data_IF_848432038059
#
_entry.id   IF_848432038059
#
_cell.length_a   1.000
_cell.length_b   1.000
_cell.length_c   1.000
_cell.angle_alpha   90.00
_cell.angle_beta   90.00
_cell.angle_gamma   90.00
#
_symmetry.space_group_name_H-M   'P 1'
#
loop_
_entity.id
_entity.type
_entity.pdbx_description
1 polymer ?
#
# COMPACT_ATOMS: atom_id res chain seq x y z
N UNK A 1 23.28 11.94 -23.81
CA UNK A 1 23.24 11.51 -22.24
C UNK A 1 21.42 12.11 -22.31
N UNK A 2 20.67 11.06 -22.09
CA UNK A 2 19.18 11.21 -21.82
C UNK A 2 19.15 11.90 -20.41
N UNK A 3 18.70 13.16 -20.87
CA UNK A 3 18.40 14.18 -19.28
C UNK A 3 17.21 13.88 -18.70
N UNK A 4 17.22 13.07 -17.39
CA UNK A 4 15.91 13.26 -16.76
C UNK A 4 15.18 13.97 -16.39
N UNK A 5 14.67 14.77 -16.72
CA UNK A 5 13.71 16.60 -15.76
C UNK A 5 12.73 15.55 -14.85
N UNK A 6 12.81 15.72 -13.47
CA UNK A 6 11.60 15.21 -12.79
C UNK A 6 10.52 16.19 -13.05
N UNK A 7 9.59 15.38 -12.85
CA UNK A 7 7.96 15.80 -13.13
C UNK A 7 6.98 15.50 -12.55
N UNK A 8 6.10 16.27 -12.14
CA UNK A 8 4.78 16.06 -11.30
C UNK A 8 4.00 16.88 -11.41
N UNK A 9 2.83 16.58 -10.75
CA UNK A 9 1.78 16.79 -10.91
C UNK A 9 0.48 16.84 -9.17
N UNK A 10 -0.06 17.28 -8.40
CA UNK A 10 -0.25 16.83 -7.59
C UNK A 10 -1.78 17.96 -7.64
N UNK A 11 -2.62 16.73 -7.53
CA UNK A 11 -4.02 17.26 -7.63
C UNK A 11 -5.04 16.88 -6.24
N UNK A 12 -5.60 17.84 -5.83
CA UNK A 12 -6.26 18.11 -4.49
C UNK A 12 -7.24 18.88 -4.64
N UNK A 13 -8.42 17.80 -4.24
CA UNK A 13 -10.30 18.19 -4.36
C UNK A 13 -10.77 17.81 -5.80
N UNK A 14 -12.05 18.59 -5.33
CA UNK A 14 -12.88 17.80 -6.78
C UNK A 14 -13.05 19.06 -7.56
N UNK A 15 -13.43 18.94 -8.74
CA UNK A 15 -13.90 19.98 -9.78
C UNK A 15 -13.37 21.31 -10.11
N UNK A 16 -13.56 22.77 -10.15
CA UNK A 16 -13.80 23.71 -10.03
C UNK A 16 -13.11 24.27 -9.25
N UNK A 17 -12.83 23.77 -7.95
CA UNK A 17 -12.50 23.81 -6.16
C UNK A 17 -10.70 23.51 -6.33
N UNK A 18 -10.36 22.24 -7.33
CA UNK A 18 -9.22 21.44 -7.23
C UNK A 18 -8.22 22.34 -7.36
N UNK A 19 -6.63 22.25 -5.85
CA UNK A 19 -6.11 22.78 -6.30
C UNK A 19 -4.85 21.74 -6.89
N UNK A 20 -4.76 22.33 -7.94
CA UNK A 20 -2.91 21.45 -9.25
C UNK A 20 -1.70 22.08 -9.09
N UNK A 21 -0.55 21.34 -8.39
CA UNK A 21 0.35 21.71 -8.06
C UNK A 21 1.22 21.18 -8.85
N UNK A 22 2.25 22.26 -9.38
CA UNK A 22 2.80 21.17 -10.60
C UNK A 22 4.35 21.96 -10.71
N UNK A 23 5.43 21.73 -10.97
CA UNK A 23 6.74 22.50 -11.67
C UNK A 23 6.44 24.17 -11.86
N UNK A 24 7.28 24.97 -11.16
CA UNK A 24 8.65 24.60 -10.46
C UNK A 24 8.13 24.93 -9.19
N UNK A 25 7.23 24.63 -8.57
CA UNK A 25 7.04 24.48 -7.09
C UNK A 25 7.73 23.26 -6.05
N UNK A 26 8.26 23.53 -5.03
CA UNK A 26 9.02 22.48 -4.16
C UNK A 26 7.96 21.70 -3.37
N UNK A 27 8.16 20.36 -4.17
CA UNK A 27 7.03 19.65 -3.47
C UNK A 27 8.02 18.25 -3.08
N UNK A 28 7.66 17.77 -1.44
CA UNK A 28 8.58 16.60 -1.35
C UNK A 28 7.59 15.73 -0.89
N UNK A 29 7.86 14.33 -1.32
CA UNK A 29 6.53 13.16 -1.26
C UNK A 29 6.95 11.98 -1.11
N UNK A 30 6.46 11.03 0.07
CA UNK A 30 6.45 9.62 0.39
C UNK A 30 5.19 9.51 0.34
N UNK A 31 5.19 7.83 -0.05
CA UNK A 31 4.04 7.18 -0.58
C UNK A 31 4.68 5.80 0.02
N UNK A 32 3.53 5.20 0.73
CA UNK A 32 4.04 3.82 1.29
C UNK A 32 2.88 2.72 0.86
N UNK A 33 2.71 1.92 0.28
CA UNK A 33 1.51 1.24 -0.49
C UNK A 33 1.98 -0.53 -0.20
N UNK A 34 1.08 -1.28 0.16
CA UNK A 34 1.71 -2.56 0.82
C UNK A 34 0.64 -3.77 0.66
N UNK A 35 0.36 -4.85 0.58
CA UNK A 35 -0.62 -6.01 0.17
C UNK A 35 -0.56 -6.09 1.73
N UNK A 36 -0.53 -5.77 2.94
CA UNK A 36 -0.68 -6.50 4.17
C UNK A 36 -2.19 -6.08 4.71
N UNK A 37 -2.71 -6.91 5.08
CA UNK A 37 -4.02 -7.16 5.53
C UNK A 37 -5.31 -5.84 6.35
N UNK A 38 -3.43 -5.15 6.95
CA UNK A 38 -4.11 -4.05 7.37
C UNK A 38 -3.65 -2.41 7.42
N UNK A 39 -2.86 -2.34 6.40
CA UNK A 39 -2.25 -1.51 6.13
C UNK A 39 -2.54 -0.50 5.08
N UNK A 40 -3.71 0.48 4.94
CA UNK A 40 -4.31 1.22 3.91
C UNK A 40 -2.94 1.95 2.82
N UNK A 41 -2.77 2.24 1.92
CA UNK A 41 -2.05 3.00 0.97
C UNK A 41 -1.98 4.27 1.95
N UNK A 42 -0.82 5.10 2.05
CA UNK A 42 -0.39 5.89 2.67
C UNK A 42 0.40 7.25 1.91
N UNK A 43 0.39 8.87 1.75
CA UNK A 43 0.82 9.67 1.73
C UNK A 43 1.16 10.45 2.04
N UNK A 44 2.30 10.52 2.34
CA UNK A 44 2.85 12.03 2.95
C UNK A 44 3.08 13.19 1.91
N UNK A 45 2.85 14.17 1.71
CA UNK A 45 3.45 15.50 1.18
C UNK A 45 3.77 16.68 1.79
N UNK A 46 4.66 17.31 1.54
CA UNK A 46 5.01 18.63 1.69
C UNK A 46 5.20 19.44 0.57
N UNK A 47 4.36 21.14 0.63
CA UNK A 47 4.75 21.56 -0.66
C UNK A 47 4.95 22.43 0.36
N UNK A 48 5.84 23.90 -0.28
CA UNK A 48 6.52 24.91 -0.07
C UNK A 48 5.96 26.03 -1.16
N UNK A 49 6.19 27.14 -0.08
CA UNK A 49 5.32 28.28 -0.78
C UNK A 49 4.38 28.63 -1.54
N UNK A 50 3.17 28.17 -1.23
CA UNK A 50 2.14 28.42 -1.31
C UNK A 50 1.50 29.63 -1.19
N UNK A 51 0.36 30.43 -1.61
CA UNK A 51 -0.37 31.47 -1.40
C UNK A 51 -1.18 31.29 -0.09
N UNK A 52 -1.21 32.22 0.68
CA UNK A 52 -2.27 31.88 1.69
C UNK A 52 -3.61 31.66 1.66
N UNK A 53 -4.70 31.70 0.56
CA UNK A 53 -5.95 31.62 -0.02
C UNK A 53 -5.49 29.79 -0.43
N UNK A 54 -4.14 29.53 -0.87
CA UNK A 54 -4.81 28.23 -1.25
C UNK A 54 -3.93 27.26 -0.03
N UNK A 55 -3.54 27.86 0.80
CA UNK A 55 -3.03 26.84 2.33
C UNK A 55 -4.45 27.21 2.77
N UNK A 56 -5.36 28.09 3.36
CA UNK A 56 -6.22 27.78 3.82
C UNK A 56 -7.39 26.52 3.18
N UNK A 57 -7.19 26.23 1.78
CA UNK A 57 -8.16 25.36 1.54
C UNK A 57 -7.61 23.87 1.44
N UNK A 58 -6.38 23.65 1.64
CA UNK A 58 -5.36 22.48 1.99
C UNK A 58 -5.37 22.07 3.53
N UNK A 59 -6.04 22.90 4.68
CA UNK A 59 -6.06 22.42 6.02
C UNK A 59 -6.93 21.99 6.11
N UNK A 60 -7.17 20.66 6.94
CA UNK A 60 -8.29 19.60 7.32
C UNK A 60 -7.59 19.51 8.64
N UNK A 61 -8.15 19.38 9.47
CA UNK A 61 -8.33 18.17 10.63
C UNK A 61 -8.75 16.49 10.47
N UNK A 62 -8.12 16.13 11.39
CA UNK A 62 -8.21 14.66 11.10
C UNK A 62 -9.47 13.89 11.17
N UNK A 63 -10.83 14.85 12.29
CA UNK A 63 -11.67 14.01 12.43
C UNK A 63 -12.67 14.72 11.32
N UNK A 64 -11.96 15.90 10.49
CA UNK A 64 -13.16 16.56 9.90
C UNK A 64 -13.37 15.26 8.85
N UNK A 65 -14.72 14.85 8.69
CA UNK A 65 -15.73 14.09 7.79
C UNK A 65 -15.61 14.31 6.35
N UNK A 66 -14.90 15.72 6.27
CA UNK A 66 -14.77 16.07 4.68
C UNK A 66 -14.54 15.10 3.88
N UNK A 67 -14.83 14.64 2.92
CA UNK A 67 -13.87 13.52 1.72
C UNK A 67 -13.22 14.55 0.40
N UNK A 68 -11.96 14.87 0.53
CA UNK A 68 -11.24 15.70 -0.08
C UNK A 68 -10.06 14.54 -0.93
N UNK A 69 -10.24 14.35 -2.26
CA UNK A 69 -9.70 13.59 -2.87
C UNK A 69 -8.00 13.73 -3.38
N UNK A 70 -7.21 13.07 -3.40
CA UNK A 70 -6.43 13.40 -3.89
C UNK A 70 -5.40 12.41 -4.98
N UNK A 71 -4.57 13.07 -6.01
CA UNK A 71 -3.98 12.32 -6.76
C UNK A 71 -2.45 12.81 -7.02
N UNK A 72 -1.65 12.06 -7.07
CA UNK A 72 0.09 12.54 -7.38
C UNK A 72 -0.01 11.45 -8.62
N UNK A 73 0.78 12.00 -9.72
CA UNK A 73 1.15 11.54 -10.71
C UNK A 73 2.61 12.17 -10.76
N UNK A 74 3.69 11.53 -11.31
CA UNK A 74 5.28 11.79 -11.38
C UNK A 74 5.79 10.95 -12.40
N UNK A 75 7.15 11.51 -12.57
CA UNK A 75 7.75 10.97 -14.13
C UNK A 75 8.78 11.98 -14.57
N UNK A 76 8.91 11.84 -15.62
CA UNK A 76 9.80 12.19 -16.47
C UNK A 76 9.65 13.26 -17.87
N UNK A 77 10.04 14.11 -18.11
CA UNK A 77 9.73 14.78 -19.31
C UNK A 77 8.71 14.84 -19.31
N UNK A 78 7.77 15.13 -18.60
CA UNK A 78 6.13 15.70 -19.21
C UNK A 78 5.56 14.03 -19.82
N UNK A 79 6.04 13.13 -19.04
CA UNK A 79 4.83 11.70 -19.17
C UNK A 79 5.35 11.52 -17.69
N UNK A 80 3.67 11.72 -17.22
CA UNK A 80 3.38 11.68 -15.92
C UNK A 80 2.25 10.45 -16.11
N UNK A 81 2.46 9.63 -15.32
CA UNK A 81 1.50 8.63 -14.74
C UNK A 81 1.35 8.63 -13.25
N UNK A 82 0.14 8.12 -12.85
CA UNK A 82 -0.44 8.29 -11.77
C UNK A 82 0.14 6.99 -10.47
N UNK A 83 0.71 7.49 -9.07
CA UNK A 83 1.27 6.70 -8.71
C UNK A 83 0.70 6.72 -7.10
N UNK A 84 -0.20 7.61 -7.23
CA UNK A 84 -1.19 7.68 -5.77
C UNK A 84 -2.27 8.48 -6.14
N UNK A 85 -3.14 7.70 -5.54
CA UNK A 85 -5.10 8.25 -5.64
C UNK A 85 -5.22 8.18 -3.91
N UNK A 86 -6.61 8.58 -3.75
CA UNK A 86 -6.99 8.76 -2.39
C UNK A 86 -7.05 9.89 -1.93
N UNK A 87 -7.56 10.05 -0.28
CA UNK A 87 -8.04 11.04 0.02
C UNK A 87 -7.32 12.00 1.26
N UNK A 88 -7.33 13.21 1.34
CA UNK A 88 -7.11 13.83 2.29
C UNK A 88 -7.40 13.55 4.10
N UNK A 89 -6.38 12.79 4.59
CA UNK A 89 -6.78 12.90 6.27
C UNK A 89 -6.47 13.31 7.35
N UNK A 90 -5.42 14.28 7.30
CA UNK A 90 -5.15 15.66 7.72
C UNK A 90 -4.75 16.68 6.66
N UNK A 91 -4.61 18.25 6.97
CA UNK A 91 -3.53 18.77 6.43
C UNK A 91 -3.56 20.16 7.48
N UNK A 92 -2.06 20.35 7.37
CA UNK A 92 -1.25 21.54 8.44
C UNK A 92 -0.82 22.12 7.55
N UNK A 93 -0.54 23.63 8.10
CA UNK A 93 0.35 24.45 7.91
C UNK A 93 1.19 24.55 8.76
N UNK A 94 2.45 24.59 8.60
CA UNK A 94 3.86 25.21 9.53
C UNK A 94 4.59 26.48 8.91
N UNK A 95 5.26 26.68 9.78
CA UNK A 95 6.17 27.95 9.45
C UNK A 95 7.91 27.32 9.98
N UNK A 96 8.66 27.43 8.93
CA UNK A 96 9.88 27.00 8.88
C UNK A 96 10.78 28.11 8.70
N UNK A 97 11.35 28.75 9.08
CA UNK A 97 11.48 30.50 9.01
C UNK A 97 10.85 31.30 8.36
N UNK A 98 11.49 31.59 7.10
CA UNK A 98 10.19 32.83 6.27
C UNK A 98 9.59 31.80 5.53
N UNK A 99 9.79 30.75 5.13
CA UNK A 99 8.77 29.87 4.27
C UNK A 99 7.47 28.83 4.90
N UNK A 100 6.49 28.91 4.13
CA UNK A 100 5.38 28.39 5.04
C UNK A 100 5.26 26.79 4.33
N UNK A 101 5.29 26.11 5.30
CA UNK A 101 4.80 24.59 4.31
C UNK A 101 3.94 23.73 4.62
N UNK A 102 2.48 23.36 3.57
CA UNK A 102 1.85 22.65 3.69
C UNK A 102 1.99 20.88 4.00
N UNK A 103 1.89 20.35 4.74
CA UNK A 103 2.00 19.02 5.03
C UNK A 103 0.63 18.75 4.87
N UNK A 104 0.82 17.42 3.94
CA UNK A 104 -0.88 16.28 4.04
C UNK A 104 -0.43 15.01 4.63
N UNK A 105 -1.17 14.33 5.46
CA UNK A 105 -1.33 13.17 5.26
C UNK A 105 -2.53 12.66 4.51
N UNK A 106 -2.30 11.46 3.66
CA UNK A 106 -3.48 11.22 2.89
C UNK A 106 -3.50 9.55 2.68
N UNK A 107 -4.57 9.04 2.63
CA UNK A 107 -4.90 7.67 2.94
C UNK A 107 -5.96 7.02 1.36
N UNK A 108 -5.16 6.01 1.43
CA UNK A 108 -6.08 5.44 -0.12
C UNK A 108 -7.29 4.45 0.50
N UNK A 109 -8.03 4.97 -0.04
CA UNK A 109 -9.75 4.45 0.66
C UNK A 109 -9.95 5.09 2.10
N UNK A 110 -8.87 5.39 2.72
CA UNK A 110 -9.08 5.52 3.97
C UNK A 110 -10.71 6.37 4.70
N UNK A 111 -11.06 7.12 4.23
CA UNK A 111 -12.26 7.82 4.15
C UNK A 111 -13.70 6.91 4.59
N UNK A 112 -13.42 6.10 3.24
CA UNK A 112 -14.35 4.52 3.65
C UNK A 112 -14.09 4.01 4.79
N UNK A 113 -12.71 3.73 4.96
CA UNK A 113 -12.08 2.18 5.33
C UNK A 113 -12.59 2.79 7.33
N UNK A 114 -12.66 3.92 6.95
CA UNK A 114 -13.04 4.52 8.57
C UNK A 114 -14.36 4.46 9.11
N UNK A 115 -15.48 4.99 7.89
CA UNK A 115 -16.30 5.39 8.38
C UNK A 115 -17.71 4.93 7.86
N UNK A 116 -17.33 3.82 6.68
CA UNK A 116 -18.74 2.84 6.42
C UNK A 116 -18.80 1.93 7.29
N UNK A 117 -20.45 2.04 7.03
CA UNK A 117 -21.01 0.94 8.34
C UNK A 117 -22.28 0.27 7.07
N UNK A 118 -21.70 -1.06 7.68
CA UNK A 118 -22.53 -2.36 6.59
C UNK A 118 -24.06 -2.99 7.76
N UNK A 119 -24.88 -2.69 7.48
CA UNK A 119 -26.20 -3.63 7.85
C UNK A 119 -26.63 -4.52 7.10
N UNK A 120 -26.64 -5.53 6.91
CA UNK A 120 -27.20 -6.57 5.90
C UNK A 120 -27.35 -7.91 5.80
N UNK A 121 -27.78 -8.88 5.10
CA UNK A 121 -28.05 -10.28 5.36
C UNK A 121 -27.38 -10.65 3.71
N UNK A 122 -26.38 -11.47 3.73
CA UNK A 122 -26.30 -12.04 2.57
C UNK A 122 -26.02 -13.53 2.53
N UNK A 123 -25.78 -14.03 1.13
CA UNK A 123 -26.18 -15.36 1.43
C UNK A 123 -24.60 -16.55 0.69
N UNK A 124 -23.59 -15.35 0.15
CA UNK A 124 -22.11 -15.62 -0.40
C UNK A 124 -21.33 -14.40 0.12
N UNK A 125 -19.84 -15.03 0.23
CA UNK A 125 -18.78 -14.38 0.24
C UNK A 125 -18.44 -13.06 -0.49
N UNK A 126 -18.92 -13.16 -2.23
CA UNK A 126 -19.01 -12.50 -3.11
C UNK A 126 -20.13 -11.41 -2.29
N UNK A 127 -21.44 -12.00 -2.14
CA UNK A 127 -22.24 -11.00 -1.99
C UNK A 127 -21.55 -9.74 -0.32
N UNK A 128 -21.30 -10.18 0.25
CA UNK A 128 -20.56 -9.57 1.19
C UNK A 128 -19.34 -8.31 0.89
N UNK A 129 -18.70 -8.41 -0.17
CA UNK A 129 -17.91 -7.32 -0.92
C UNK A 129 -19.12 -6.42 -1.49
N UNK A 130 -20.03 -6.66 -2.61
CA UNK A 130 -20.83 -5.98 -2.93
C UNK A 130 -21.56 -5.05 -1.75
N UNK A 131 -21.95 -6.09 -1.21
CA UNK A 131 -23.16 -5.45 0.07
C UNK A 131 -21.84 -4.20 0.88
N UNK A 132 -20.58 -4.57 0.80
CA UNK A 132 -19.67 -3.49 1.77
C UNK A 132 -19.33 -2.21 0.75
N UNK A 133 -19.51 -2.52 -0.13
CA UNK A 133 -19.15 -1.43 -1.27
C UNK A 133 -20.33 -0.61 -1.44
N UNK A 134 -21.32 -1.27 -1.44
CA UNK A 134 -22.91 -0.08 -1.28
C UNK A 134 -22.54 0.94 -0.53
N UNK A 135 -21.85 0.84 1.06
CA UNK A 135 -21.50 1.31 1.76
C UNK A 135 -20.27 2.46 2.03
N UNK A 136 -19.54 2.17 0.85
CA UNK A 136 -18.14 2.76 0.53
C UNK A 136 -18.31 3.33 -1.02
N UNK A 137 -19.04 5.04 -1.06
CA UNK A 137 -19.20 5.85 -1.88
C UNK A 137 -18.37 5.56 -2.87
N UNK A 138 -16.77 6.07 -2.15
CA UNK A 138 -16.03 6.13 -3.05
C UNK A 138 -14.75 5.47 -3.11
N UNK A 139 -15.15 4.24 -2.52
CA UNK A 139 -14.50 2.85 -2.67
C UNK A 139 -14.96 1.96 -3.84
N UNK A 140 -14.02 1.26 -4.80
CA UNK A 140 -15.01 0.73 -6.06
C UNK A 140 -13.88 -0.72 -5.77
N UNK A 141 -15.17 -1.49 -6.63
CA UNK A 141 -14.34 -3.23 -6.49
C UNK A 141 -13.58 -3.08 -7.47
N UNK A 142 -12.24 -3.73 -7.13
CA UNK A 142 -10.99 -4.01 -8.33
C UNK A 142 -11.13 -5.63 -7.95
N UNK A 143 -10.25 -6.68 -8.42
CA UNK A 143 -9.16 -7.67 -8.55
C UNK A 143 -9.92 -8.24 -7.25
N UNK A 144 -10.97 -8.87 -7.15
CA UNK A 144 -11.77 -10.28 -6.15
C UNK A 144 -11.26 -11.40 -6.36
N UNK A 145 -10.70 -12.35 -5.76
CA UNK A 145 -10.61 -14.04 -5.78
C UNK A 145 -12.27 -14.56 -5.65
N UNK A 146 -12.70 -15.24 -6.55
CA UNK A 146 -13.76 -16.21 -6.44
C UNK A 146 -14.31 -16.56 -4.88
N UNK A 147 -15.22 -16.44 -4.75
CA UNK A 147 -15.77 -16.68 -3.20
C UNK A 147 -16.65 -17.58 -3.33
N UNK A 148 -16.30 -18.43 -1.93
CA UNK A 148 -17.50 -19.95 -1.64
C UNK A 148 -18.67 -19.16 -1.73
N UNK A 149 -19.51 -19.88 -1.91
CA UNK A 149 -21.19 -20.06 -1.35
C UNK A 149 -20.87 -20.12 0.25
N UNK A 150 -21.77 -18.94 0.99
CA UNK A 150 -21.76 -19.54 2.25
C UNK A 150 -23.01 -20.97 2.39
N UNK A 151 -22.79 -21.53 3.80
CA UNK A 151 -23.73 -22.66 3.78
C UNK A 151 -24.94 -22.42 4.30
N UNK A 152 -24.63 -21.43 5.21
CA UNK A 152 -25.87 -20.45 5.89
C UNK A 152 -26.11 -19.17 5.31
N UNK A 153 -27.10 -18.28 5.00
CA UNK A 153 -27.12 -16.81 4.97
C UNK A 153 -26.00 -16.07 6.58
N UNK A 154 -25.59 -15.27 6.20
CA UNK A 154 -25.23 -14.88 7.59
C UNK A 154 -25.56 -13.07 7.18
N UNK A 155 -25.61 -12.93 8.52
CA UNK A 155 -26.04 -11.43 8.86
C UNK A 155 -24.85 -10.60 8.90
N UNK A 156 -24.85 -9.61 8.36
CA UNK A 156 -23.23 -8.47 8.42
C UNK A 156 -23.98 -7.14 9.07
N UNK A 157 -23.45 -6.92 10.50
CA UNK A 157 -23.89 -5.92 11.14
C UNK A 157 -22.34 -4.77 11.77
N UNK A 158 -21.91 -4.11 11.75
CA UNK A 158 -21.13 -3.33 11.71
C UNK A 158 -20.17 -2.67 11.11
N UNK A 159 -18.74 -2.27 11.53
CA UNK A 159 -17.72 -1.07 10.09
C UNK A 159 -17.28 -2.17 9.26
N UNK A 160 -17.59 -1.78 7.86
CA UNK A 160 -17.34 -2.45 6.46
C UNK A 160 -16.33 -3.05 6.71
N UNK A 161 -14.58 -2.29 7.38
CA UNK A 161 -13.39 -2.94 6.94
C UNK A 161 -13.01 -3.99 7.91
N UNK A 162 -13.64 -3.98 8.89
CA UNK A 162 -13.72 -4.86 9.84
C UNK A 162 -14.60 -6.51 8.96
N UNK A 163 -16.23 -6.50 8.79
CA UNK A 163 -16.81 -7.29 8.10
C UNK A 163 -15.77 -7.97 6.99
N UNK A 164 -15.08 -7.29 6.37
CA UNK A 164 -14.10 -7.91 5.26
C UNK A 164 -13.15 -8.34 5.35
N UNK A 165 -11.92 -7.81 6.58
CA UNK A 165 -11.41 -8.40 7.19
C UNK A 165 -11.58 -10.22 7.87
N UNK A 166 -12.66 -9.72 8.84
CA UNK A 166 -13.25 -11.32 9.60
C UNK A 166 -13.44 -12.43 8.32
N UNK A 167 -13.98 -11.79 7.00
CA UNK A 167 -14.11 -12.49 6.07
C UNK A 167 -13.24 -13.24 5.30
N UNK A 168 -11.84 -12.77 5.56
CA UNK A 168 -11.13 -13.28 4.65
C UNK A 168 -10.16 -14.71 5.12
N UNK A 169 -9.91 -15.61 3.96
CA UNK A 169 -9.40 -16.70 4.44
C UNK A 169 -7.64 -16.16 4.51
N UNK A 170 -7.38 -17.47 5.46
CA UNK A 170 -5.92 -17.26 5.79
C UNK A 170 -4.56 -17.01 4.74
N UNK A 171 -5.00 -17.76 3.72
CA UNK A 171 -4.07 -17.54 2.55
C UNK A 171 -4.72 -16.10 1.55
N UNK A 172 -5.55 -15.12 1.97
CA UNK A 172 -6.06 -14.33 1.05
C UNK A 172 -5.70 -12.78 1.59
N UNK A 173 -5.19 -11.93 1.20
CA UNK A 173 -4.78 -11.21 1.43
C UNK A 173 -5.65 -9.40 0.93
N UNK A 174 -6.07 -8.75 1.58
CA UNK A 174 -6.50 -7.49 1.56
C UNK A 174 -5.75 -6.09 1.16
N UNK A 175 -6.28 -5.43 0.26
CA UNK A 175 -5.57 -4.05 -0.07
C UNK A 175 -6.30 -3.21 -0.63
N UNK A 176 -6.40 -2.20 -0.58
CA UNK A 176 -6.72 -0.94 -1.64
C UNK A 176 -6.18 -0.78 -2.36
N UNK A 177 -6.04 -0.18 -3.27
CA UNK A 177 -5.51 0.81 -4.69
C UNK A 177 -6.33 1.61 -5.57
N UNK A 178 -5.73 2.68 -5.46
CA UNK A 178 -6.61 3.49 -6.07
C UNK A 178 -7.73 3.75 -6.16
N UNK A 179 -8.66 3.66 -4.56
CA UNK A 179 -9.75 3.38 -4.34
C UNK A 179 -10.47 2.24 -5.17
N UNK A 180 -10.00 1.23 -4.64
CA UNK A 180 -10.24 -0.42 -5.53
C UNK A 180 -10.05 -1.34 -4.10
N UNK A 181 -11.08 -1.85 -4.26
CA UNK A 181 -10.96 -2.89 -3.09
C UNK A 181 -10.22 -4.44 -3.98
N UNK A 182 -8.73 -4.71 -3.40
CA UNK A 182 -8.18 -6.15 -3.86
C UNK A 182 -8.06 -7.06 -2.70
N UNK A 183 -8.58 -8.41 -3.17
CA UNK A 183 -9.13 -9.53 -2.07
C UNK A 183 -7.96 -10.69 -3.31
N UNK A 184 -7.15 -10.99 -2.73
CA UNK A 184 -6.12 -11.53 -3.55
C UNK A 184 -5.42 -12.51 -2.63
N UNK A 185 -5.66 -14.18 -3.28
CA UNK A 185 -4.68 -15.24 -2.87
C UNK A 185 -3.13 -15.08 -3.02
N UNK A 186 -2.48 -15.77 -2.28
CA UNK A 186 -0.75 -15.47 -2.43
C UNK A 186 -0.64 -16.01 -3.95
N UNK A 187 -1.18 -17.18 -4.74
CA UNK A 187 -0.68 -17.29 -5.94
C UNK A 187 -1.92 -16.46 -6.99
N UNK A 188 -2.20 -15.57 -7.07
CA UNK A 188 -2.98 -14.58 -7.52
C UNK A 188 -2.20 -12.95 -7.55
N UNK A 189 -2.26 -12.36 -8.75
CA UNK A 189 -1.96 -11.02 -9.18
C UNK A 189 -3.12 -9.74 -10.20
N UNK A 190 -3.19 -8.88 -9.49
CA UNK A 190 -3.81 -7.90 -10.23
C UNK A 190 -3.36 -7.72 -11.40
N UNK A 191 -2.50 -8.19 -12.50
CA UNK A 191 -1.79 -7.67 -14.03
C UNK A 191 -1.22 -8.67 -14.43
N UNK A 192 -1.34 -9.02 -15.52
CA UNK A 192 -0.50 -10.34 -16.65
C UNK A 192 0.42 -9.23 -16.82
N UNK A 193 0.90 -7.77 -16.89
CA UNK A 193 1.93 -6.86 -17.31
C UNK A 193 3.14 -7.90 -15.99
N UNK A 194 4.24 -7.65 -16.81
CA UNK A 194 5.47 -8.08 -16.07
C UNK A 194 6.44 -7.19 -16.53
N UNK A 195 6.43 -5.41 -15.77
CA UNK A 195 7.49 -4.65 -16.19
C UNK A 195 9.23 -5.48 -15.93
N UNK A 196 9.95 -5.36 -16.55
CA UNK A 196 11.23 -5.55 -16.50
C UNK A 196 12.06 -4.67 -15.66
N UNK A 197 12.44 -4.95 -14.73
CA UNK A 197 13.67 -4.00 -13.95
C UNK A 197 15.26 -4.87 -14.03
N UNK A 198 15.59 -3.79 -15.15
CA UNK A 198 17.17 -3.91 -14.84
C UNK A 198 18.11 -2.37 -14.77
N UNK A 199 19.01 -2.68 -15.41
CA UNK A 199 20.45 -1.35 -15.38
C UNK A 199 19.77 -0.10 -16.47
N UNK A 200 19.17 -0.91 -17.16
CA UNK A 200 18.48 0.01 -18.18
C UNK A 200 17.72 0.59 -17.93
N UNK A 201 16.12 -0.62 -17.24
CA UNK A 201 15.01 0.71 -17.21
C UNK A 201 14.65 0.98 -15.90
N UNK A 202 16.11 0.78 -15.42
CA UNK A 202 16.43 1.99 -13.56
C UNK A 202 16.25 1.48 -12.53
N UNK A 203 17.18 0.17 -12.69
CA UNK A 203 17.42 -0.25 -11.33
C UNK A 203 18.66 0.00 -10.53
N UNK A 204 18.38 0.70 -9.36
CA UNK A 204 19.49 1.69 -8.84
C UNK A 204 21.04 1.08 -7.98
N UNK A 205 20.60 -0.25 -7.31
CA UNK A 205 21.37 -0.53 -6.17
C UNK A 205 21.36 -2.43 -7.05
N UNK A 206 22.24 -3.07 -6.09
CA UNK A 206 22.42 -4.28 -6.25
C UNK A 206 21.34 -5.27 -5.36
N UNK A 207 20.52 -5.74 -5.82
CA UNK A 207 19.21 -6.50 -5.22
C UNK A 207 19.83 -7.39 -3.83
N UNK A 208 19.12 -7.17 -2.64
CA UNK A 208 19.07 -7.90 -1.56
C UNK A 208 18.14 -8.54 -0.96
N UNK A 209 18.69 -10.13 -0.86
CA UNK A 209 17.53 -10.96 -0.03
C UNK A 209 17.52 -10.59 2.04
N UNK A 210 16.37 -10.51 1.84
CA UNK A 210 16.06 -10.17 3.29
C UNK A 210 15.23 -11.27 4.09
N UNK A 211 15.43 -11.99 4.68
CA UNK A 211 14.52 -13.13 5.77
C UNK A 211 13.40 -12.04 6.12
N UNK A 212 12.31 -12.66 5.74
CA UNK A 212 11.44 -11.98 6.08
C UNK A 212 10.91 -11.96 8.15
N UNK A 213 11.49 -10.76 8.08
CA UNK A 213 10.87 -10.75 9.55
C UNK A 213 9.55 -10.69 9.72
N UNK A 214 9.17 -12.28 10.30
CA UNK A 214 7.75 -11.72 10.90
C UNK A 214 7.54 -10.42 12.06
N UNK A 215 6.82 -9.60 11.44
CA UNK A 215 6.76 -8.63 12.99
C UNK A 215 5.93 -9.43 13.60
N UNK A 216 6.23 -9.85 14.25
CA UNK A 216 5.61 -10.09 16.05
C UNK A 216 4.91 -9.16 16.40
N UNK A 217 3.60 -8.53 16.43
CA UNK A 217 2.56 -7.84 17.14
C UNK A 217 3.26 -7.92 18.66
N UNK A 218 4.47 -6.78 18.67
CA UNK A 218 5.02 -6.67 20.32
C UNK A 218 4.28 -6.42 21.27
N UNK A 219 3.44 -6.84 22.14
CA UNK A 219 3.65 -7.10 23.46
C UNK A 219 4.77 -6.82 24.19
N UNK A 220 5.48 -6.39 24.44
CA UNK A 220 6.45 -5.67 25.70
C UNK A 220 5.78 -5.97 26.75
N UNK A 221 6.01 -7.12 27.49
CA UNK A 221 5.97 -7.74 28.37
C UNK A 221 7.00 -7.34 29.29
N UNK A 222 7.52 -6.12 29.83
CA UNK A 222 8.71 -6.51 31.26
C UNK A 222 8.78 -7.86 31.35
N UNK A 223 9.75 -7.89 31.67
CA UNK A 223 10.65 -9.16 32.63
C UNK A 223 10.37 -9.24 34.16
N UNK A 224 9.74 -9.57 34.64
CA UNK A 224 9.41 -9.39 35.93
C UNK A 224 10.23 -10.54 36.45
N UNK A 225 11.62 -10.67 37.44
CA UNK A 225 12.41 -11.53 38.06
C UNK A 225 11.51 -12.06 38.62
N UNK A 226 11.42 -13.61 38.93
CA UNK A 226 10.97 -14.19 39.76
C UNK A 226 11.67 -15.61 39.76
N UNK A 227 12.48 -15.56 40.98
CA UNK A 227 13.81 -16.71 41.69
C UNK A 227 12.49 -17.76 42.51
N UNK A 228 12.72 -18.81 41.80
CA UNK A 228 12.93 -19.96 42.20
C UNK A 228 12.38 -21.63 41.51
N UNK A 229 12.93 -22.51 42.46
CA UNK A 229 13.86 -23.53 41.69
C UNK A 229 13.42 -24.98 41.42
N UNK A 230 13.83 -25.42 40.15
CA UNK A 230 13.99 -26.59 39.85
C UNK A 230 12.97 -27.98 40.36
N UNK A 231 12.34 -28.83 39.71
CA UNK A 231 11.81 -29.94 39.30
C UNK A 231 11.54 -30.54 37.99
N UNK A 232 12.11 -31.21 37.72
CA UNK A 232 12.69 -32.33 35.89
C UNK A 232 10.96 -33.25 36.27
N UNK A 233 10.88 -34.44 35.60
CA UNK A 233 10.41 -33.87 33.86
C UNK A 233 8.91 -34.33 34.00
N UNK A 234 8.28 -34.21 32.49
CA UNK A 234 7.44 -35.54 31.92
C UNK A 234 6.86 -35.40 30.61
N UNK A 235 7.18 -35.61 29.50
CA UNK A 235 6.77 -35.80 28.34
C UNK A 235 4.99 -35.33 27.57
N UNK A 236 4.57 -34.79 27.08
CA UNK A 236 4.04 -34.68 25.94
C UNK A 236 4.10 -34.09 24.56
N UNK A 237 4.78 -35.06 23.47
CA UNK A 237 4.76 -34.97 22.48
C UNK A 237 3.31 -34.61 21.64
N UNK A 238 3.12 -33.24 21.38
CA UNK A 238 2.01 -32.58 20.95
C UNK A 238 2.54 -31.90 19.12
N UNK A 239 2.52 -32.79 18.25
CA UNK A 239 2.73 -32.71 17.17
C UNK A 239 1.82 -31.29 16.49
N UNK A 240 2.54 -30.50 16.63
CA UNK A 240 1.97 -29.03 16.17
C UNK A 240 2.35 -29.09 14.73
N UNK A 241 1.35 -29.05 13.60
CA UNK A 241 1.02 -29.02 12.53
C UNK A 241 2.11 -28.26 11.46
N UNK A 242 3.14 -28.99 10.99
CA UNK A 242 4.07 -28.64 10.42
C UNK A 242 3.64 -28.30 8.87
N UNK A 243 2.03 -28.11 8.51
CA UNK A 243 1.62 -27.16 7.25
C UNK A 243 1.59 -26.15 7.45
N UNK A 244 1.65 -25.02 8.20
CA UNK A 244 1.27 -23.51 8.58
C UNK A 244 2.90 -23.18 8.63
N UNK A 245 4.05 -23.96 8.76
CA UNK A 245 5.55 -22.93 8.77
C UNK A 245 6.06 -22.86 7.53
N UNK A 246 5.50 -23.83 6.42
CA UNK A 246 6.46 -23.76 5.28
C UNK A 246 5.77 -22.92 4.18
N UNK A 247 4.67 -21.64 4.28
CA UNK A 247 4.64 -20.95 3.94
C UNK A 247 5.11 -19.12 4.31
N UNK A 248 6.42 -19.67 5.80
CA UNK A 248 6.99 -18.09 5.57
C UNK A 248 7.84 -18.38 5.33
N UNK A 249 8.41 -18.96 4.66
CA UNK A 249 10.19 -19.29 4.54
C UNK A 249 10.26 -18.36 3.25
N UNK A 250 9.66 -18.62 2.68
CA UNK A 250 9.79 -17.63 1.14
C UNK A 250 10.17 -16.43 1.12
N UNK A 251 11.82 -16.27 1.59
CA UNK A 251 12.61 -15.11 1.60
C UNK A 251 12.10 -13.94 0.32
N UNK A 252 12.44 -12.57 0.81
CA UNK A 252 12.11 -11.44 0.20
C UNK A 252 13.20 -10.30 -0.22
N UNK A 253 12.97 -10.04 -1.51
CA UNK A 253 14.23 -9.36 -2.41
C UNK A 253 14.07 -7.61 -1.86
N UNK A 254 15.15 -6.93 -1.80
CA UNK A 254 14.11 -6.03 -1.66
C UNK A 254 15.60 -4.89 -2.95
N UNK A 255 14.74 -3.66 -3.82
CA UNK A 255 15.84 -3.32 -4.44
C UNK A 255 15.23 -1.63 -4.86
N UNK A 256 16.28 -1.04 -5.41
CA UNK A 256 15.97 0.17 -5.17
C UNK A 256 16.10 0.34 -6.87
N UNK A 257 14.78 0.91 -7.49
CA UNK A 257 14.24 1.56 -8.79
C UNK A 257 14.30 2.75 -8.90
N UNK A 258 14.53 3.31 -9.96
CA UNK A 258 13.96 5.22 -10.63
C UNK A 258 12.40 5.04 -10.73
N UNK A 259 12.22 6.17 -10.78
CA UNK A 259 10.62 6.39 -10.23
C UNK A 259 9.92 5.87 -11.46
N UNK A 260 9.35 4.25 -11.51
CA UNK A 260 8.49 3.35 -12.32
C UNK A 260 6.85 3.30 -11.92
N UNK A 261 5.93 4.11 -12.50
CA UNK A 261 5.08 3.63 -12.02
C UNK A 261 4.06 2.65 -13.05
N UNK A 262 4.78 1.77 -13.53
CA UNK A 262 4.74 0.39 -13.94
C UNK A 262 4.66 -0.66 -12.89
N UNK A 263 5.21 -0.22 -11.99
CA UNK A 263 5.90 -1.12 -10.70
C UNK A 263 4.09 -0.77 -9.88
N UNK A 264 3.60 -1.99 -9.32
CA UNK A 264 1.88 -1.88 -9.19
C UNK A 264 2.12 -3.19 -7.78
N UNK A 265 1.18 -2.42 -6.40
CA UNK A 265 1.07 -3.95 -5.59
C UNK A 265 0.46 -4.91 -5.99
N UNK A 266 0.74 -5.98 -5.61
CA UNK A 266 0.06 -7.67 -5.82
C UNK A 266 0.13 -7.46 -7.23
N UNK A 267 1.02 -6.66 -8.30
CA UNK A 267 1.15 -7.27 -9.70
C UNK A 267 2.62 -8.06 -9.95
N UNK A 268 3.13 -8.31 -10.87
CA UNK A 268 4.28 -8.74 -10.86
C UNK A 268 6.06 -7.87 -11.62
N UNK A 269 7.09 -8.25 -11.14
CA UNK A 269 8.06 -7.55 -12.26
C UNK A 269 8.98 -8.73 -12.10
N UNK A 270 9.82 -8.61 -13.26
CA UNK A 270 11.21 -8.98 -13.80
C UNK A 270 12.44 -8.62 -13.43
N UNK A 271 13.01 -9.27 -12.45
CA UNK A 271 14.45 -8.57 -12.05
C UNK A 271 15.23 -9.61 -13.03
N UNK A 272 15.99 -8.44 -13.68
CA UNK A 272 17.67 -8.73 -14.26
C UNK A 272 18.52 -7.56 -13.40
N UNK A 273 19.68 -8.67 -12.85
CA UNK A 273 21.25 -7.85 -11.57
C UNK A 273 21.75 -8.86 -13.06
N UNK A 274 22.89 -7.97 -13.27
CA UNK A 274 24.08 -8.02 -13.26
C UNK A 274 25.43 -8.38 -12.35
N UNK A 275 25.08 -7.74 -11.57
CA UNK A 275 25.72 -7.89 -10.31
C UNK A 275 25.58 -8.73 -9.13
N UNK A 276 24.08 -9.43 -9.05
CA UNK A 276 23.87 -10.39 -8.60
C UNK A 276 22.38 -11.48 -9.06
N UNK A 277 22.94 -12.14 -10.70
CA UNK A 277 22.49 -13.18 -11.40
C UNK A 277 21.43 -13.97 -10.55
N UNK A 278 22.22 -14.69 -9.45
CA UNK A 278 20.97 -15.48 -8.48
C UNK A 278 20.01 -14.99 -8.04
N UNK A 279 19.71 -13.57 -8.14
CA UNK A 279 18.69 -12.96 -7.82
C UNK A 279 17.71 -12.90 -8.96
N UNK A 280 18.15 -12.67 -10.83
CA UNK A 280 17.17 -12.73 -11.25
C UNK A 280 15.94 -13.79 -11.60
N UNK A 281 14.81 -13.79 -11.96
CA UNK A 281 13.62 -14.05 -12.00
C UNK A 281 12.41 -13.17 -11.81
N UNK A 282 11.37 -13.64 -12.13
CA UNK A 282 9.81 -12.98 -11.55
C UNK A 282 9.65 -12.74 -9.96
N UNK A 283 8.86 -11.96 -9.73
CA UNK A 283 8.64 -11.33 -8.37
C UNK A 283 7.40 -10.62 -8.55
N UNK A 284 6.32 -11.18 -7.41
CA UNK A 284 5.31 -10.91 -6.68
C UNK A 284 5.66 -9.22 -6.24
N UNK A 285 5.52 -8.24 -6.24
CA UNK A 285 5.10 -7.00 -5.94
C UNK A 285 4.34 -7.41 -4.41
N UNK A 286 4.90 -7.13 -2.82
CA UNK A 286 4.32 -6.66 -2.16
C UNK A 286 4.33 -5.10 -1.40
N UNK A 287 5.55 -4.67 -1.34
CA UNK A 287 5.13 -3.33 -0.80
C UNK A 287 6.01 -2.65 -1.89
N UNK A 288 6.00 -1.30 -2.10
CA UNK A 288 6.51 -0.26 -2.81
C UNK A 288 6.35 1.09 -1.54
N UNK A 289 7.72 1.69 -1.53
CA UNK A 289 7.72 2.81 -0.94
C UNK A 289 8.48 3.72 -2.00
N UNK A 290 7.55 4.82 -2.66
CA UNK A 290 7.77 5.73 -3.33
C UNK A 290 8.03 6.92 -2.53
N UNK A 291 9.31 7.55 -3.30
CA UNK A 291 10.04 8.77 -2.39
C UNK A 291 10.16 10.06 -3.23
N UNK A 292 9.89 11.18 -3.55
CA UNK A 292 10.31 12.43 -4.41
C UNK A 292 10.40 13.81 -3.78
N UNK A 293 11.51 14.49 -3.97
CA UNK A 293 11.60 15.94 -3.66
C UNK A 293 11.76 16.40 -5.04
N UNK A 294 11.13 17.22 -5.51
CA UNK A 294 11.36 18.18 -6.82
C UNK A 294 12.92 18.70 -6.61
N UNK A 295 13.06 19.34 -5.82
CA UNK A 295 14.25 20.17 -5.45
C UNK A 295 15.22 19.74 -4.52
N UNK A 296 15.54 18.47 -4.36
CA UNK A 296 16.22 17.73 -3.92
C UNK A 296 16.83 16.18 -4.22
N UNK A 297 17.01 15.65 -3.62
CA UNK A 297 17.95 13.88 -4.25
C UNK A 297 16.80 13.29 -4.31
N UNK A 298 16.21 12.88 -3.27
CA UNK A 298 15.27 12.10 -3.81
C UNK A 298 14.23 12.05 -4.52
N UNK A 299 14.31 10.13 -5.63
CA UNK A 299 13.18 10.18 -6.63
C UNK A 299 13.33 9.11 -7.15
N UNK A 300 12.61 8.17 -6.47
CA UNK A 300 12.51 6.80 -7.02
C UNK A 300 11.69 6.15 -6.38
N UNK A 301 11.91 4.46 -6.10
CA UNK A 301 11.28 3.81 -5.35
C UNK A 301 12.14 2.57 -5.09
N UNK A 302 11.46 1.90 -3.67
CA UNK A 302 11.96 0.98 -3.12
C UNK A 302 11.07 -0.20 -2.85
N UNK A 303 11.63 -1.08 -3.69
CA UNK A 303 10.73 -2.51 -4.06
C UNK A 303 10.87 -3.34 -3.05
N UNK A 304 9.38 -4.27 -2.08
CA UNK A 304 9.92 -5.49 -1.70
C UNK A 304 9.26 -6.58 -2.29
N UNK A 305 9.59 -7.47 -2.75
CA UNK A 305 9.26 -8.46 -3.59
C UNK A 305 9.11 -9.54 -3.22
N UNK A 306 8.70 -10.91 -3.74
CA UNK A 306 8.90 -12.36 -3.01
C UNK A 306 9.14 -12.90 -4.40
N UNK A 307 9.55 -14.22 -4.13
CA UNK A 307 9.83 -14.86 -5.49
C UNK A 307 8.12 -15.39 -5.98
N UNK A 308 7.93 -15.53 -7.07
CA UNK A 308 6.57 -15.56 -8.15
C UNK A 308 6.66 -16.89 -8.33
N UNK A 309 5.71 -17.98 -7.50
CA UNK A 309 5.60 -19.16 -7.87
C UNK A 309 4.22 -19.87 -9.02
N UNK A 310 3.94 -20.45 -9.33
CA UNK A 310 2.60 -20.45 -10.34
C UNK A 310 1.80 -19.16 -9.88
N UNK A 311 1.37 -18.58 -10.94
CA UNK A 311 0.15 -17.27 -10.70
C UNK A 311 -0.93 -17.36 -11.44
N UNK A 312 -2.11 -16.85 -11.10
CA UNK A 312 -3.49 -16.37 -12.02
C UNK A 312 -3.71 -15.43 -11.57
N UNK A 313 -3.85 -14.84 -13.04
CA UNK A 313 -4.29 -13.28 -13.32
C UNK A 313 -6.04 -12.96 -13.53
N UNK A 314 -5.88 -12.14 -12.28
CA UNK A 314 -7.63 -11.82 -11.81
C UNK A 314 -7.81 -10.85 -12.56
N UNK A 315 -9.12 -11.43 -13.32
CA UNK A 315 -9.64 -9.79 -14.31
C UNK A 315 -10.39 -8.69 -13.40
#
# INVERSE_FOLDING_TARGET
METFYRDYRLTVGLGNQAVMIEPPMSVSFKALESVDKKSLGKLTVSINGLKPSTRLQLVKAEDDPKYIPVRLEVGYDGKLRQVFQGSVKSGAVKREGAIHVVSLECEDGGHDYINAFTSRTVRSKEQVVDSVLLDMPNTKKGSVTAQQQLIRPKVLVGSSSKIISDMLSPDESFFIKDERIHILKASEVTSGNIPVVNARSGLLNTPQFTKGSAQAAGNKQTPVPTNAPDTDPASNKDKADSSTLVAQEKGQIVFDTRMNAMLIIGGLCALESVTNPAMNGVYKIYQIETSGQYTGAAWGQKVTARPAGDYKVLK
#
